data_IF_494841912412
#
_entry.id   IF_494841912412
#
_cell.length_a   1.000
_cell.length_b   1.000
_cell.length_c   1.000
_cell.angle_alpha   90.00
_cell.angle_beta   90.00
_cell.angle_gamma   90.00
#
_symmetry.space_group_name_H-M   'P 1'
#
loop_
_entity.id
_entity.type
_entity.pdbx_description
1 polymer ?
#
# COMPACT_ATOMS: atom_id res chain seq x y z
N UNK A 1 -11.87 11.13 -9.05
CA UNK A 1 -13.55 11.88 -9.63
C UNK A 1 -13.43 12.71 -10.56
N UNK A 2 -14.28 12.00 -11.38
CA UNK A 2 -14.75 13.13 -12.61
C UNK A 2 -15.31 14.12 -12.06
N UNK A 3 -16.50 14.47 -11.30
CA UNK A 3 -17.03 15.49 -10.89
C UNK A 3 -17.00 16.04 -9.07
N UNK A 4 -16.65 17.27 -9.05
CA UNK A 4 -16.75 17.67 -7.51
C UNK A 4 -17.99 17.40 -6.93
N UNK A 5 -19.28 17.32 -7.49
CA UNK A 5 -20.32 16.91 -6.69
C UNK A 5 -20.28 15.89 -6.13
N UNK A 6 -19.71 14.85 -6.67
CA UNK A 6 -19.54 13.59 -6.53
C UNK A 6 -18.68 13.19 -4.63
N UNK A 7 -18.08 14.50 -4.39
CA UNK A 7 -17.21 14.61 -3.28
C UNK A 7 -17.90 14.44 -1.72
N UNK A 8 -19.30 15.16 -2.12
CA UNK A 8 -20.18 15.46 -1.10
C UNK A 8 -21.03 14.45 -1.14
N UNK A 9 -21.55 13.58 -2.09
CA UNK A 9 -21.69 12.21 -1.39
C UNK A 9 -20.86 11.18 -0.90
N UNK A 10 -20.10 11.33 -1.51
CA UNK A 10 -18.52 10.35 -0.64
C UNK A 10 -18.07 10.65 0.47
N UNK A 11 -17.73 9.80 1.43
CA UNK A 11 -17.34 10.14 2.95
C UNK A 11 -15.58 10.33 2.75
N UNK A 12 -15.56 11.29 1.95
CA UNK A 12 -14.08 11.35 1.71
C UNK A 12 -13.19 12.11 3.26
N UNK A 13 -12.15 11.30 3.57
CA UNK A 13 -11.21 11.45 4.40
C UNK A 13 -9.79 11.76 4.21
N UNK A 14 -9.46 13.27 4.56
CA UNK A 14 -8.30 13.35 4.31
C UNK A 14 -7.40 13.62 5.42
N UNK A 15 -6.37 12.68 5.84
CA UNK A 15 -5.28 12.16 6.59
C UNK A 15 -3.86 12.85 6.60
N UNK A 16 -3.59 13.72 6.83
CA UNK A 16 -2.17 14.46 6.96
C UNK A 16 -0.95 13.35 7.51
N UNK A 17 0.07 13.15 7.00
CA UNK A 17 1.44 12.08 7.51
C UNK A 17 2.75 12.98 7.70
N UNK A 18 2.30 14.39 6.84
CA UNK A 18 3.95 15.33 7.03
C UNK A 18 3.28 16.90 6.53
N UNK A 19 3.95 17.20 8.01
CA UNK A 19 3.75 18.66 8.00
C UNK A 19 5.17 19.02 7.01
N UNK A 20 4.46 19.88 6.00
CA UNK A 20 5.40 20.62 4.91
C UNK A 20 5.86 22.13 5.53
N UNK A 21 5.29 23.15 5.98
CA UNK A 21 5.38 24.39 6.41
C UNK A 21 4.70 24.66 7.55
N UNK A 22 5.12 25.14 8.66
CA UNK A 22 5.01 26.34 9.87
C UNK A 22 6.16 27.01 10.05
N UNK A 23 5.54 27.99 10.81
CA UNK A 23 7.27 29.16 11.20
C UNK A 23 7.47 28.78 12.56
N UNK A 24 6.60 27.86 12.89
CA UNK A 24 7.43 26.90 14.37
C UNK A 24 8.23 26.10 13.91
N UNK A 25 9.55 25.74 14.71
CA UNK A 25 10.55 24.88 14.30
C UNK A 25 10.00 23.78 15.38
N UNK A 26 9.75 22.52 14.37
CA UNK A 26 9.17 21.26 15.17
C UNK A 26 9.83 20.13 14.54
N UNK A 27 11.02 19.89 15.57
CA UNK A 27 12.04 18.61 14.71
C UNK A 27 11.43 17.42 14.79
N UNK A 28 10.99 17.21 15.95
CA UNK A 28 10.05 15.99 16.13
C UNK A 28 9.21 15.22 15.20
N UNK A 29 8.89 14.43 14.32
CA UNK A 29 7.62 14.11 13.42
C UNK A 29 6.51 13.62 14.30
N UNK A 30 6.88 13.28 15.12
CA UNK A 30 5.63 13.22 16.73
C UNK A 30 5.10 14.27 16.95
N UNK A 31 5.68 15.26 17.35
CA UNK A 31 5.28 16.54 18.03
C UNK A 31 4.85 17.31 16.65
N UNK A 32 5.24 17.17 15.36
CA UNK A 32 4.24 18.00 14.04
C UNK A 32 3.20 16.87 14.00
N UNK A 33 2.97 15.91 14.19
CA UNK A 33 1.51 15.27 13.51
C UNK A 33 0.55 15.64 15.33
N UNK A 34 1.27 15.63 16.30
CA UNK A 34 0.27 16.52 17.76
C UNK A 34 0.28 17.70 16.99
N UNK A 35 0.70 18.70 16.64
CA UNK A 35 1.08 20.34 16.70
C UNK A 35 -0.17 19.92 15.57
N UNK A 36 -0.19 18.92 14.80
CA UNK A 36 -1.50 18.99 13.47
C UNK A 36 -3.13 18.37 14.02
N UNK A 37 -2.67 17.47 14.83
CA UNK A 37 -4.13 17.35 16.15
C UNK A 37 -4.24 18.49 16.74
N UNK A 38 -3.55 19.18 17.25
CA UNK A 38 -4.19 20.98 17.86
C UNK A 38 -4.81 21.92 17.31
N UNK A 39 -4.54 21.76 15.76
CA UNK A 39 -5.03 22.20 14.72
C UNK A 39 -6.17 21.69 14.33
N UNK A 40 -6.69 20.87 14.98
CA UNK A 40 -8.00 19.76 14.63
C UNK A 40 -7.94 19.08 13.50
N UNK A 41 -6.64 18.57 13.22
CA UNK A 41 -6.66 17.77 11.78
C UNK A 41 -6.71 16.17 12.87
N UNK A 42 -7.17 15.10 12.23
CA UNK A 42 -7.30 13.55 11.78
C UNK A 42 -5.91 13.12 11.20
N UNK A 43 -4.62 12.94 12.28
CA UNK A 43 -3.60 12.65 11.50
C UNK A 43 -3.63 10.85 11.31
N UNK A 44 -2.53 10.42 10.56
CA UNK A 44 -1.90 9.14 10.47
C UNK A 44 -1.84 8.85 11.94
N UNK A 45 -2.40 7.31 12.20
CA UNK A 45 -2.01 6.60 13.45
C UNK A 45 -0.18 6.10 13.39
N UNK A 46 -0.10 6.32 14.39
CA UNK A 46 1.63 6.08 14.26
C UNK A 46 1.66 5.65 16.17
N UNK A 47 3.45 5.33 16.37
CA UNK A 47 3.35 4.99 17.45
C UNK A 47 5.00 5.78 17.63
N UNK A 48 6.18 6.41 18.39
CA UNK A 48 7.15 6.81 18.52
C UNK A 48 8.09 5.54 19.52
N UNK A 49 9.10 4.99 18.56
CA UNK A 49 10.15 3.83 19.85
C UNK A 49 10.96 4.66 20.27
N UNK A 50 10.74 4.93 21.42
CA UNK A 50 11.87 5.70 22.31
C UNK A 50 13.34 5.21 22.32
N UNK A 51 13.73 3.64 22.74
CA UNK A 51 14.11 2.43 22.33
C UNK A 51 14.28 2.14 21.45
N UNK A 52 14.70 1.89 20.11
CA UNK A 52 14.98 1.45 19.23
C UNK A 52 15.91 0.34 19.41
N UNK A 53 15.44 -1.13 19.26
CA UNK A 53 15.76 -2.54 18.88
C UNK A 53 15.21 -3.59 17.92
N UNK A 54 15.93 -4.28 17.84
CA UNK A 54 14.88 -5.56 16.77
C UNK A 54 13.77 -5.67 17.18
N UNK A 55 13.66 -6.14 18.61
CA UNK A 55 12.43 -6.23 19.53
C UNK A 55 11.59 -5.67 19.95
N UNK A 56 12.19 -4.52 20.09
CA UNK A 56 10.88 -3.22 20.33
C UNK A 56 10.40 -2.87 18.48
N UNK A 57 10.83 -2.93 17.41
CA UNK A 57 10.71 -2.46 16.25
C UNK A 57 9.67 -3.94 15.99
N UNK A 58 9.91 -5.13 16.05
CA UNK A 58 9.23 -6.22 15.91
C UNK A 58 7.83 -6.45 16.25
N UNK A 59 7.77 -6.32 17.96
CA UNK A 59 6.98 -5.87 18.69
C UNK A 59 5.50 -4.98 18.50
N UNK A 60 5.92 -3.83 17.48
CA UNK A 60 5.15 -2.95 16.82
C UNK A 60 4.47 -3.15 15.91
N UNK A 61 5.11 -3.83 15.09
CA UNK A 61 4.98 -4.65 13.90
C UNK A 61 3.99 -5.90 13.78
N UNK A 62 4.06 -6.67 14.91
CA UNK A 62 3.14 -7.57 15.17
C UNK A 62 2.30 -6.83 15.77
N UNK A 63 1.83 -6.01 16.50
CA UNK A 63 0.88 -5.38 17.05
C UNK A 63 0.12 -4.71 16.05
N UNK A 64 0.16 -4.33 14.72
CA UNK A 64 0.09 -3.15 14.13
C UNK A 64 -0.33 -4.19 12.89
N UNK A 65 0.11 -5.74 12.94
CA UNK A 65 -0.44 -6.79 12.00
C UNK A 65 -1.55 -7.44 12.35
N UNK A 66 -1.79 -7.68 13.79
CA UNK A 66 -3.27 -7.90 14.77
C UNK A 66 -4.05 -7.32 14.46
N UNK A 67 -3.58 -5.90 14.74
CA UNK A 67 -4.86 -4.75 14.86
C UNK A 67 -5.45 -4.86 13.32
N UNK A 68 -4.43 -4.75 12.01
CA UNK A 68 -4.67 -4.92 10.46
C UNK A 68 -5.78 -6.15 9.98
N UNK A 69 -5.14 -7.34 10.73
CA UNK A 69 -5.95 -8.73 10.43
C UNK A 69 -7.26 -8.86 11.15
N UNK A 70 -7.12 -8.32 12.16
CA UNK A 70 -8.68 -8.04 12.98
C UNK A 70 -9.56 -7.05 12.28
N UNK A 71 -9.17 -6.53 11.53
CA UNK A 71 -9.90 -4.80 11.10
C UNK A 71 -10.30 -4.09 12.11
N UNK A 72 -9.43 -3.90 13.08
CA UNK A 72 -9.75 -2.91 13.96
C UNK A 72 -8.78 -1.40 14.10
N UNK A 73 -8.34 -1.42 12.37
CA UNK A 73 -8.17 -0.38 12.13
C UNK A 73 -8.91 0.52 11.24
N UNK A 74 -9.43 1.69 11.50
CA UNK A 74 -10.70 2.40 10.52
C UNK A 74 -10.06 2.47 9.03
N UNK A 75 -9.27 2.87 8.33
CA UNK A 75 -9.16 3.05 7.62
C UNK A 75 -7.98 1.80 6.74
N UNK A 76 -8.51 1.57 5.56
CA UNK A 76 -7.74 0.09 4.49
C UNK A 76 -6.11 0.79 4.91
N UNK A 77 -5.04 -0.21 5.06
CA UNK A 77 -3.77 0.20 4.71
C UNK A 77 -3.09 -0.70 4.47
N UNK A 78 -1.75 -1.13 3.55
CA UNK A 78 -1.00 -1.75 2.82
C UNK A 78 0.08 -2.35 3.58
N UNK A 79 0.69 -1.25 4.69
CA UNK A 79 1.74 -1.50 5.24
C UNK A 79 1.78 -0.12 6.65
N UNK A 80 3.17 -0.88 7.38
CA UNK A 80 3.72 0.55 7.44
C UNK A 80 5.08 1.60 7.34
N UNK A 81 5.21 2.58 7.57
CA UNK A 81 6.15 3.74 6.90
C UNK A 81 7.17 3.43 8.59
N UNK A 82 8.29 3.08 8.60
CA UNK A 82 9.23 2.55 9.85
C UNK A 82 10.12 4.60 9.28
N UNK A 83 10.24 5.49 10.17
CA UNK A 83 11.23 6.57 9.74
C UNK A 83 11.66 7.20 10.88
N UNK A 84 12.80 7.74 11.14
CA UNK A 84 13.40 8.72 12.03
C UNK A 84 12.35 9.95 12.75
N UNK A 85 12.41 9.38 13.77
CA UNK A 85 11.48 10.79 14.53
C UNK A 85 12.04 12.21 14.22
N UNK A 86 13.52 12.25 14.27
CA UNK A 86 14.19 13.67 14.04
C UNK A 86 14.11 13.86 12.56
N UNK A 87 12.95 14.87 12.17
CA UNK A 87 13.32 15.27 10.85
C UNK A 87 14.01 15.51 10.06
N UNK A 88 15.17 16.17 10.94
CA UNK A 88 16.29 17.12 10.54
C UNK A 88 17.37 16.17 10.28
N UNK A 89 17.58 14.94 10.95
CA UNK A 89 18.53 13.90 10.62
C UNK A 89 17.64 13.32 9.60
N UNK A 90 16.33 13.04 9.79
CA UNK A 90 15.75 12.06 8.06
C UNK A 90 16.15 12.78 6.72
N UNK A 91 16.03 14.20 6.91
CA UNK A 91 16.31 15.01 5.26
C UNK A 91 18.00 14.85 4.90
N UNK A 92 18.69 14.21 5.83
CA UNK A 92 20.14 14.30 5.42
C UNK A 92 20.22 12.64 4.26
N UNK A 93 19.29 11.75 4.44
CA UNK A 93 19.26 10.97 3.49
C UNK A 93 19.56 11.02 2.21
N UNK A 94 19.60 10.02 1.18
CA UNK A 94 19.44 10.05 -0.28
C UNK A 94 18.41 10.52 -0.63
N UNK A 95 18.20 11.02 -1.62
CA UNK A 95 17.07 12.05 -2.43
C UNK A 95 16.64 10.78 -3.58
N UNK A 96 15.48 9.73 -3.72
CA UNK A 96 15.13 8.86 -4.44
C UNK A 96 14.67 10.17 -6.11
N UNK A 97 14.63 9.32 -7.24
CA UNK A 97 14.52 9.99 -7.92
C UNK A 97 12.91 10.64 -8.16
N UNK A 98 12.50 10.68 -6.75
CA UNK A 98 11.30 11.43 -6.65
C UNK A 98 10.83 12.34 -5.61
N UNK A 99 12.18 12.74 -5.69
CA UNK A 99 12.32 14.36 -4.89
C UNK A 99 12.05 13.65 -3.21
N UNK A 100 11.89 12.37 -2.72
CA UNK A 100 11.67 12.09 -1.40
C UNK A 100 12.88 11.83 -0.85
N UNK A 101 13.02 12.01 0.58
CA UNK A 101 14.71 11.40 1.01
C UNK A 101 14.01 10.27 1.34
N UNK A 102 15.26 9.11 1.98
CA UNK A 102 15.34 7.54 2.36
C UNK A 102 15.43 8.16 3.42
N UNK A 103 14.75 8.21 4.03
CA UNK A 103 14.28 8.76 5.74
C UNK A 103 14.10 7.48 6.24
N UNK A 104 13.26 6.39 5.47
CA UNK A 104 12.70 4.89 6.35
C UNK A 104 12.78 3.90 5.62
N UNK A 105 11.59 2.59 6.27
CA UNK A 105 11.76 1.72 5.16
C UNK A 105 10.15 1.94 5.60
N UNK A 106 9.53 0.89 4.26
CA UNK A 106 8.34 0.34 4.43
C UNK A 106 8.15 -0.92 4.30
N UNK A 107 7.26 -1.18 5.67
CA UNK A 107 7.20 -2.50 5.62
C UNK A 107 5.89 -2.81 5.35
N UNK A 108 5.74 -4.29 4.13
CA UNK A 108 4.62 -4.44 3.64
C UNK A 108 4.01 -5.83 4.06
N UNK A 109 2.81 -5.77 4.42
CA UNK A 109 2.57 -7.30 4.68
C UNK A 109 1.91 -8.49 3.27
N UNK A 110 2.63 -9.23 3.61
CA UNK A 110 2.47 -10.42 2.68
C UNK A 110 0.97 -9.88 1.84
N UNK A 111 1.20 -9.85 0.66
CA UNK A 111 -0.66 -9.85 -0.15
C UNK A 111 -1.21 -11.23 -0.10
N UNK A 112 -2.65 -11.23 0.05
CA UNK A 112 -3.43 -12.52 0.46
C UNK A 112 -3.38 -13.26 -1.42
N UNK A 113 -2.88 -14.25 -1.29
CA UNK A 113 -2.66 -15.34 -2.43
C UNK A 113 -3.94 -16.61 -2.37
N UNK A 114 -4.54 -16.17 -3.44
CA UNK A 114 -5.56 -18.00 -3.79
C UNK A 114 -5.31 -18.26 -4.91
N UNK A 115 -5.09 -20.06 -4.72
CA UNK A 115 -4.75 -20.65 -5.57
C UNK A 115 -6.09 -21.03 -6.81
N UNK A 116 -6.00 -21.36 -7.94
CA UNK A 116 -7.08 -21.00 -8.74
C UNK A 116 -6.52 -21.95 -10.06
N UNK A 117 -7.22 -22.18 -10.82
CA UNK A 117 -7.11 -23.23 -12.49
C UNK A 117 -7.18 -22.31 -13.53
N UNK A 118 -6.12 -22.28 -14.34
CA UNK A 118 -6.50 -21.07 -15.78
C UNK A 118 -7.47 -22.15 -16.32
N UNK A 119 -8.37 -21.47 -16.90
CA UNK A 119 -9.41 -21.69 -18.45
C UNK A 119 -8.15 -21.32 -19.38
N UNK A 120 -7.81 -20.11 -19.85
CA UNK A 120 -7.73 -19.73 -20.57
C UNK A 120 -6.91 -18.36 -20.74
N UNK A 121 -5.69 -17.68 -22.14
CA UNK A 121 -5.73 -16.15 -22.00
C UNK A 121 -6.37 -15.70 -22.84
N UNK A 122 -7.25 -14.35 -22.75
CA UNK A 122 -7.63 -13.59 -23.08
C UNK A 122 -6.87 -12.46 -23.91
N UNK A 123 -6.62 -11.90 -25.37
CA UNK A 123 -5.89 -10.64 -26.00
C UNK A 123 -7.14 -9.80 -25.38
N UNK A 124 -6.53 -8.54 -24.71
CA UNK A 124 -7.11 -7.35 -24.90
C UNK A 124 -6.58 -6.46 -25.62
N UNK A 125 -6.76 -6.31 -26.93
CA UNK A 125 -6.33 -5.32 -27.52
C UNK A 125 -6.59 -3.98 -27.00
N UNK A 126 -5.71 -2.66 -27.21
CA UNK A 126 -5.87 -0.73 -27.22
C UNK A 126 -5.18 -0.70 -28.52
N UNK A 127 -5.27 0.81 -28.65
CA UNK A 127 -4.31 1.39 -29.72
C UNK A 127 -3.17 0.85 -29.99
N UNK A 128 -2.02 1.12 -29.16
CA UNK A 128 -0.53 0.61 -29.56
C UNK A 128 -0.62 -0.67 -29.09
N UNK A 129 -1.28 -1.59 -27.84
CA UNK A 129 -0.59 -2.87 -27.03
C UNK A 129 -1.56 -3.97 -26.86
N UNK A 130 -1.42 -4.88 -26.80
CA UNK A 130 -1.90 -6.13 -26.51
C UNK A 130 -1.54 -7.04 -25.47
N UNK A 131 -2.33 -6.97 -24.55
CA UNK A 131 -2.33 -7.23 -23.29
C UNK A 131 -2.29 -8.65 -22.88
N UNK A 132 -2.18 -9.37 -22.69
CA UNK A 132 -2.83 -11.03 -22.13
C UNK A 132 -3.37 -10.79 -20.92
N UNK A 133 -4.94 -11.57 -20.48
CA UNK A 133 -5.61 -11.19 -19.41
C UNK A 133 -5.73 -12.61 -19.17
N UNK A 134 -5.42 -13.40 -18.01
CA UNK A 134 -5.60 -14.63 -17.34
C UNK A 134 -7.11 -14.57 -16.93
N UNK A 135 -7.71 -15.81 -17.54
CA UNK A 135 -8.88 -16.27 -16.96
C UNK A 135 -9.11 -17.80 -16.34
N UNK A 136 -9.66 -17.71 -15.21
CA UNK A 136 -9.51 -18.29 -14.19
C UNK A 136 -11.05 -18.62 -12.96
N UNK A 137 -10.79 -20.25 -12.44
CA UNK A 137 -11.99 -20.34 -12.22
C UNK A 137 -12.53 -19.10 -10.92
N UNK A 138 -13.55 -18.83 -10.86
CA UNK A 138 -13.78 -17.73 -9.81
C UNK A 138 -12.88 -17.89 -8.46
N UNK A 139 -12.37 -17.04 -7.80
CA UNK A 139 -12.02 -17.00 -6.47
C UNK A 139 -12.32 -15.44 -5.34
N UNK A 140 -12.57 -15.96 -3.90
CA UNK A 140 -12.41 -14.98 -3.57
C UNK A 140 -11.49 -14.23 -2.62
N UNK A 141 -10.99 -13.25 -2.61
CA UNK A 141 -9.84 -12.38 -2.68
C UNK A 141 -10.22 -10.72 -2.07
N UNK A 142 -9.75 -11.04 -0.86
CA UNK A 142 -10.20 -9.66 -0.09
C UNK A 142 -11.73 -9.18 -0.31
N UNK A 143 -12.39 -10.43 0.09
CA UNK A 143 -14.35 -9.85 -0.20
C UNK A 143 -14.82 -9.83 -1.17
N UNK A 144 -13.76 -9.47 -2.55
CA UNK A 144 -14.41 -9.68 -3.73
C UNK A 144 -14.01 -10.55 -4.85
N UNK A 145 -15.30 -11.34 -5.76
CA UNK A 145 -14.85 -12.42 -6.41
C UNK A 145 -13.86 -11.94 -7.63
N UNK A 146 -12.70 -12.55 -7.80
CA UNK A 146 -11.63 -12.61 -8.74
C UNK A 146 -11.69 -13.49 -9.55
N UNK A 147 -11.64 -13.63 -11.49
CA UNK A 147 -12.00 -14.49 -11.86
C UNK A 147 -11.05 -14.03 -13.31
N UNK A 148 -10.94 -12.97 -13.59
CA UNK A 148 -9.53 -12.15 -14.20
C UNK A 148 -8.33 -11.53 -13.68
N UNK A 149 -7.21 -11.85 -14.39
CA UNK A 149 -5.77 -10.89 -13.82
C UNK A 149 -5.06 -10.19 -15.38
N UNK A 150 -4.39 -9.22 -15.02
CA UNK A 150 -3.57 -8.85 -15.91
C UNK A 150 -2.44 -9.86 -16.27
N UNK A 151 -1.92 -10.00 -17.31
CA UNK A 151 0.05 -10.87 -16.95
C UNK A 151 0.75 -9.77 -17.81
N UNK A 152 0.46 -8.51 -17.65
CA UNK A 152 1.00 -7.34 -18.11
C UNK A 152 1.48 -7.30 -19.73
N UNK A 153 2.41 -8.41 -19.77
CA UNK A 153 2.64 -8.70 -21.29
C UNK A 153 3.41 -10.40 -21.60
N UNK A 154 3.36 -10.29 -22.92
CA UNK A 154 4.00 -12.39 -23.48
C UNK A 154 5.18 -12.46 -22.50
N UNK A 155 6.09 -11.83 -22.41
CA UNK A 155 7.39 -12.00 -21.93
C UNK A 155 7.24 -12.62 -20.39
N UNK A 156 6.27 -12.04 -19.87
CA UNK A 156 5.25 -12.39 -18.03
C UNK A 156 4.95 -13.76 -17.79
N UNK A 157 3.87 -13.89 -19.61
CA UNK A 157 3.31 -15.12 -19.70
C UNK A 157 4.59 -16.50 -19.69
N UNK A 158 5.49 -16.34 -20.77
CA UNK A 158 6.79 -17.30 -20.70
C UNK A 158 7.75 -17.25 -19.15
N UNK A 159 7.95 -16.42 -18.58
CA UNK A 159 8.53 -16.77 -17.43
C UNK A 159 7.93 -17.34 -15.91
N UNK A 160 6.51 -16.93 -15.85
CA UNK A 160 5.29 -17.52 -15.32
C UNK A 160 4.94 -18.74 -15.80
N UNK A 161 5.44 -19.51 -16.92
CA UNK A 161 4.94 -21.03 -17.71
C UNK A 161 3.56 -20.77 -17.90
N UNK A 162 2.83 -19.61 -17.86
CA UNK A 162 0.97 -19.94 -18.32
C UNK A 162 1.09 -19.66 -19.43
N UNK A 163 -0.44 -20.71 -20.04
CA UNK A 163 -0.71 -21.14 -21.24
C UNK A 163 -1.53 -21.98 -21.34
N UNK A 164 -1.20 -23.27 -20.89
CA UNK A 164 -2.15 -24.54 -21.14
C UNK A 164 -3.14 -24.22 -20.21
N UNK A 165 -4.45 -24.20 -20.39
CA UNK A 165 -5.31 -25.02 -19.60
C UNK A 165 -5.65 -25.58 -18.75
N UNK A 166 -5.96 -25.52 -16.96
CA UNK A 166 -5.71 -26.56 -16.23
C UNK A 166 -3.93 -25.97 -15.46
N UNK A 167 -3.51 -25.48 -15.71
CA UNK A 167 -2.59 -24.44 -15.33
C UNK A 167 -2.81 -24.06 -13.88
N UNK A 168 -2.33 -24.26 -12.69
CA UNK A 168 -2.25 -23.93 -10.78
C UNK A 168 -1.56 -22.55 -11.15
N UNK A 169 -3.13 -21.74 -10.97
CA UNK A 169 -2.23 -20.31 -11.08
C UNK A 169 -2.01 -19.87 -9.14
N UNK A 170 -1.47 -18.72 -9.04
CA UNK A 170 -1.82 -18.06 -7.84
C UNK A 170 -2.12 -16.38 -7.67
N UNK A 171 -3.09 -16.40 -7.60
CA UNK A 171 -3.78 -14.86 -8.29
C UNK A 171 -3.57 -14.21 -6.53
N UNK A 172 -2.94 -13.27 -7.26
CA UNK A 172 -2.38 -11.77 -5.68
C UNK A 172 -3.47 -10.66 -6.04
N UNK A 173 -4.02 -9.82 -5.31
CA UNK A 173 -4.58 -8.63 -5.32
C UNK A 173 -3.33 -7.36 -5.18
N UNK A 174 -2.83 -6.91 -6.36
CA UNK A 174 -1.35 -6.12 -6.45
C UNK A 174 -2.12 -4.92 -6.54
N UNK A 175 -2.43 -4.29 -4.89
CA UNK A 175 -2.59 -2.62 -4.55
C UNK A 175 -1.49 -1.81 -5.86
N UNK A 176 -1.72 -1.57 -6.84
CA UNK A 176 -0.99 -0.69 -7.62
C UNK A 176 -1.85 0.52 -7.33
N UNK A 177 -1.17 1.42 -6.18
CA UNK A 177 -1.22 2.66 -6.46
C UNK A 177 -0.74 3.56 -7.39
#
# INVERSE_FOLDING_TARGET
>A
LKDSEEVKRRNIHWIPFTLVYTEKTIVSWGEQMQYLRDLGFTVVDHEVIQTPSYENISGVIDAWTKKVTNHLNPYPVDGLVITYDDTQYASTGSITGHHATRAGYAFKWADESVDSTLDHIEWSCAASTITPVAVFEPVELEGTTVKRASLCNISECERLGIGAKGTVVSVIKANKI
#
